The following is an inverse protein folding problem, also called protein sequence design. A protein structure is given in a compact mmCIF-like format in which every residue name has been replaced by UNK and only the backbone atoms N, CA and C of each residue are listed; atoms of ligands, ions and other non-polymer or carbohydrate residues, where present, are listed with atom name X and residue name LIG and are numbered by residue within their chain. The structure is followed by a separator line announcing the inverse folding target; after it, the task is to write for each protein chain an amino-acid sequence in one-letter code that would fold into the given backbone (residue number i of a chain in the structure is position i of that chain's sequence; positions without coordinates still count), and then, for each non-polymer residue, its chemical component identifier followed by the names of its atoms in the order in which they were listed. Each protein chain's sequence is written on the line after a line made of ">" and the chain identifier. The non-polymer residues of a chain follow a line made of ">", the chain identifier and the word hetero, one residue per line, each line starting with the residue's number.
data_IF_244913448163
#
_entry.id   IF_244913448163
#
_cell.length_a   1.000
_cell.length_b   1.000
_cell.length_c   1.000
_cell.angle_alpha   90.00
_cell.angle_beta   90.00
_cell.angle_gamma   90.00
#
_symmetry.space_group_name_H-M   'P 1'
#
loop_
_entity.id
_entity.type
_entity.pdbx_description
1 polymer ?
#
# COMPACT_ATOMS: atom_id res chain seq x y z
N UNK A 1 22.96 7.82 12.46
CA UNK A 1 23.03 6.51 13.31
C UNK A 1 24.02 5.60 12.34
N UNK A 2 23.38 5.36 11.44
CA UNK A 2 23.89 4.51 10.36
C UNK A 2 25.67 5.17 9.80
N UNK A 3 25.59 6.22 9.60
CA UNK A 3 26.93 7.06 9.02
C UNK A 3 27.91 7.11 10.47
N UNK A 4 27.89 7.26 11.73
CA UNK A 4 28.19 7.21 12.95
C UNK A 4 28.56 6.18 12.75
N UNK A 5 28.20 5.06 12.66
CA UNK A 5 28.64 3.24 12.98
C UNK A 5 29.34 3.30 12.10
N UNK A 6 29.42 3.37 10.61
CA UNK A 6 30.34 3.23 9.69
C UNK A 6 31.80 4.21 9.74
N UNK A 7 31.76 5.30 10.50
CA UNK A 7 32.56 6.23 10.81
C UNK A 7 33.67 5.51 11.56
N UNK A 8 33.36 4.92 12.99
CA UNK A 8 33.95 4.02 13.94
C UNK A 8 34.40 2.64 12.91
N UNK A 9 33.81 2.35 11.95
CA UNK A 9 34.21 1.07 12.05
C UNK A 9 34.46 1.26 10.41
N UNK A 10 35.69 1.66 10.17
CA UNK A 10 36.40 1.81 8.70
C UNK A 10 36.28 0.72 8.09
N UNK A 11 36.26 -0.27 8.12
CA UNK A 11 36.48 -1.60 7.76
C UNK A 11 35.26 -2.36 7.47
N UNK A 12 33.87 -1.74 8.08
CA UNK A 12 32.57 -2.15 8.05
C UNK A 12 31.82 -2.26 6.75
N UNK A 13 31.17 -2.80 6.35
CA UNK A 13 30.17 -3.04 5.04
C UNK A 13 28.99 -2.98 5.42
N UNK A 14 28.31 -1.82 4.46
CA UNK A 14 27.15 -2.15 4.63
C UNK A 14 26.07 -2.87 3.80
N UNK A 15 25.15 -3.57 3.81
CA UNK A 15 24.32 -4.27 3.16
C UNK A 15 22.81 -4.19 3.86
N UNK A 16 21.81 -3.27 3.01
CA UNK A 16 20.87 -2.33 2.55
C UNK A 16 19.85 -2.90 1.60
N UNK A 17 18.60 -3.55 2.39
CA UNK A 17 17.33 -3.74 1.62
C UNK A 17 16.61 -3.03 1.78
N UNK A 18 15.85 -2.33 0.58
CA UNK A 18 14.55 -1.56 0.96
C UNK A 18 13.91 -1.48 -0.50
N UNK A 19 12.87 -0.95 -0.23
CA UNK A 19 11.82 -0.30 -1.45
C UNK A 19 11.26 1.20 -0.98
N UNK A 20 11.75 1.55 -1.98
CA UNK A 20 11.35 3.19 -1.99
C UNK A 20 9.89 3.26 -2.30
N UNK A 21 9.43 2.62 -3.12
CA UNK A 21 8.07 2.46 -3.52
C UNK A 21 6.98 2.21 -2.02
N UNK A 22 7.58 1.75 -1.29
CA UNK A 22 6.52 1.12 -0.07
C UNK A 22 7.11 2.08 0.95
N UNK A 23 7.71 3.48 1.17
CA UNK A 23 8.10 4.64 1.94
C UNK A 23 7.13 5.59 1.92
N UNK A 24 6.73 4.35 3.38
CA UNK A 24 4.84 5.45 3.85
C UNK A 24 4.92 5.77 5.38
N UNK A 25 6.12 5.94 5.66
CA UNK A 25 6.48 6.53 7.26
C UNK A 25 7.20 7.47 7.25
N UNK A 26 6.96 8.68 6.62
CA UNK A 26 7.69 10.19 6.73
C UNK A 26 7.23 10.15 7.92
N UNK A 27 5.82 10.53 8.72
CA UNK A 27 5.74 11.10 9.60
C UNK A 27 6.38 10.33 10.80
N UNK A 28 6.86 9.07 10.68
CA UNK A 28 8.03 8.70 11.96
C UNK A 28 9.30 8.63 11.44
N UNK A 29 9.86 9.85 10.07
CA UNK A 29 11.30 10.30 9.54
C UNK A 29 11.70 9.52 8.69
N UNK A 30 11.02 8.40 7.92
CA UNK A 30 11.20 7.74 6.86
C UNK A 30 11.62 8.56 5.80
N UNK A 31 13.00 8.82 5.16
CA UNK A 31 13.02 9.11 3.88
C UNK A 31 13.31 8.61 2.65
N UNK A 32 12.55 8.64 1.73
CA UNK A 32 12.93 8.22 0.46
C UNK A 32 14.11 8.19 -0.26
N UNK A 33 14.72 9.55 0.38
CA UNK A 33 16.22 9.58 -0.21
C UNK A 33 17.15 9.14 0.11
N UNK A 34 16.99 8.42 1.26
CA UNK A 34 17.76 7.15 1.89
C UNK A 34 17.62 6.10 0.79
N UNK A 35 17.07 5.40 0.30
CA UNK A 35 17.27 5.06 -1.12
C UNK A 35 17.08 5.73 -2.45
N UNK A 36 16.94 6.51 -2.47
CA UNK A 36 17.12 7.41 -3.87
C UNK A 36 18.51 7.58 -4.69
N UNK A 37 18.89 8.18 -3.16
CA UNK A 37 20.45 8.91 -2.93
C UNK A 37 21.15 7.86 -2.74
N UNK A 38 21.17 6.89 -2.20
CA UNK A 38 21.88 6.00 -1.37
C UNK A 38 23.51 5.83 -1.61
N UNK A 39 24.05 5.54 -2.93
CA UNK A 39 25.32 6.02 -3.13
C UNK A 39 26.09 7.66 -2.87
N UNK A 40 24.85 8.67 -2.99
CA UNK A 40 25.35 10.21 -2.58
C UNK A 40 25.60 10.07 -0.88
N UNK A 41 24.92 9.17 -0.07
CA UNK A 41 24.92 9.30 1.29
C UNK A 41 25.70 8.53 2.09
N UNK A 42 25.91 7.05 1.46
CA UNK A 42 26.89 6.23 1.31
C UNK A 42 28.27 5.90 0.99
N UNK A 43 28.22 6.32 -0.12
CA UNK A 43 29.39 6.43 -0.88
C UNK A 43 29.72 5.23 -2.03
N UNK A 44 30.65 4.94 -2.87
CA UNK A 44 30.32 3.70 -3.97
C UNK A 44 29.38 2.09 -3.51
N UNK A 45 29.10 2.26 -4.62
CA UNK A 45 27.75 1.50 -3.85
C UNK A 45 27.44 0.18 -4.88
N UNK A 46 27.55 -0.90 -4.57
CA UNK A 46 26.74 -1.71 -6.04
C UNK A 46 24.99 -2.71 -5.86
N UNK A 47 24.24 -2.00 -6.65
CA UNK A 47 22.95 -2.17 -6.36
C UNK A 47 22.51 -3.05 -6.93
N UNK A 48 21.74 -4.33 -6.64
CA UNK A 48 20.69 -5.05 -7.43
C UNK A 48 19.25 -4.95 -7.20
N UNK A 49 18.45 -5.01 -8.03
CA UNK A 49 16.93 -4.88 -8.26
C UNK A 49 16.76 -6.42 -8.21
N UNK A 50 15.63 -6.56 -6.83
CA UNK A 50 15.03 -7.71 -6.85
C UNK A 50 13.17 -7.13 -7.61
N UNK A 51 13.28 -7.75 -8.75
CA UNK A 51 12.74 -7.38 -9.56
C UNK A 51 11.07 -8.36 -9.40
N UNK A 52 11.30 -9.73 -9.05
CA UNK A 52 10.41 -11.12 -9.34
C UNK A 52 8.96 -10.44 -7.86
N UNK A 53 8.26 -10.35 -8.37
CA UNK A 53 6.94 -10.04 -7.45
C UNK A 53 5.95 -11.91 -7.31
N UNK A 54 6.25 -12.65 -5.79
CA UNK A 54 5.07 -13.49 -5.63
C UNK A 54 3.40 -12.90 -5.07
N UNK A 55 3.63 -12.35 -4.92
CA UNK A 55 2.29 -10.98 -4.98
C UNK A 55 1.41 -11.78 -5.33
N UNK A 56 1.60 -11.12 -6.17
CA UNK A 56 0.34 -10.61 -7.45
C UNK A 56 0.40 -11.17 -8.77
N UNK A 57 -0.56 -11.22 -9.80
CA UNK A 57 -0.34 -11.68 -11.10
C UNK A 57 0.15 -10.20 -11.57
N UNK A 58 0.99 -10.35 -12.86
CA UNK A 58 1.60 -9.77 -13.61
C UNK A 58 0.38 -8.66 -14.03
N UNK A 59 -0.79 -8.76 -14.50
CA UNK A 59 -1.55 -7.50 -14.59
C UNK A 59 -1.91 -6.56 -13.36
N UNK A 60 -1.87 -6.96 -12.40
CA UNK A 60 -2.19 -5.77 -10.99
C UNK A 60 -0.37 -5.35 -11.14
N UNK A 61 0.71 -6.11 -11.19
CA UNK A 61 1.85 -5.63 -11.49
C UNK A 61 2.51 -4.68 -12.32
N UNK A 62 1.64 -4.40 -13.34
CA UNK A 62 1.80 -3.89 -14.20
C UNK A 62 1.01 -2.40 -14.21
N UNK A 63 -0.37 -2.97 -13.65
CA UNK A 63 -1.05 -1.53 -13.06
C UNK A 63 -0.53 -0.44 -11.83
N UNK A 64 -0.09 -1.32 -11.32
CA UNK A 64 0.50 -0.85 -9.71
C UNK A 64 1.75 -0.36 -10.37
N UNK A 65 3.08 -0.64 -10.84
CA UNK A 65 3.79 0.14 -11.29
C UNK A 65 3.65 1.17 -12.34
N UNK A 66 2.95 1.35 -13.02
CA UNK A 66 2.24 2.62 -13.90
C UNK A 66 1.60 3.44 -12.89
N UNK A 67 0.82 3.40 -11.81
CA UNK A 67 0.33 4.37 -10.96
C UNK A 67 1.28 4.65 -10.39
N UNK A 68 2.52 4.32 -9.35
CA UNK A 68 3.86 4.41 -8.56
C UNK A 68 4.58 5.18 -9.58
N UNK A 69 4.83 5.40 -10.74
CA UNK A 69 5.95 5.15 -11.72
C UNK A 69 5.97 6.72 -11.87
N UNK A 70 4.35 7.13 -11.93
CA UNK A 70 3.69 8.43 -11.85
C UNK A 70 5.05 9.56 -11.36
N UNK A 71 5.08 9.60 -10.07
CA UNK A 71 6.41 10.10 -9.35
C UNK A 71 7.69 10.32 -10.07
N UNK A 72 7.95 10.99 -10.68
CA UNK A 72 9.66 10.65 -11.36
C UNK A 72 10.35 10.84 -9.81
N UNK A 73 10.57 11.00 -9.05
CA UNK A 73 11.73 11.47 -7.82
C UNK A 73 11.85 9.57 -7.13
N UNK A 74 11.27 8.48 -7.79
CA UNK A 74 11.11 7.07 -7.55
C UNK A 74 11.94 6.49 -8.64
N UNK A 75 12.52 5.34 -8.02
CA UNK A 75 13.30 4.49 -8.31
C UNK A 75 12.55 3.76 -9.95
N UNK A 76 13.04 4.21 -10.71
CA UNK A 76 12.71 3.57 -11.77
C UNK A 76 12.60 2.14 -12.24
N UNK A 77 11.77 1.06 -12.24
CA UNK A 77 12.14 -0.19 -11.92
C UNK A 77 11.20 -0.82 -12.18
N UNK A 78 11.04 -2.07 -13.56
CA UNK A 78 10.06 -3.49 -13.75
C UNK A 78 9.73 -4.22 -12.56
N UNK A 79 8.34 -4.67 -12.42
CA UNK A 79 7.95 -5.90 -11.40
C UNK A 79 7.90 -6.67 -12.46
N UNK A 80 8.13 -7.90 -12.63
CA UNK A 80 7.37 -9.34 -13.04
C UNK A 80 7.22 -10.36 -11.86
N UNK A 81 5.77 -10.17 -12.42
CA UNK A 81 4.87 -11.36 -11.44
C UNK A 81 5.70 -13.02 -12.06
N UNK A 82 5.39 -13.92 -11.01
CA UNK A 82 5.50 -15.49 -11.31
C UNK A 82 4.09 -15.86 -12.20
N UNK A 83 3.21 -15.23 -11.67
CA UNK A 83 1.62 -15.85 -12.28
C UNK A 83 1.83 -14.80 -13.55
N UNK A 84 1.58 -16.02 -14.51
CA UNK A 84 1.04 -15.72 -15.61
C UNK A 84 0.09 -15.15 -16.39
N UNK A 85 -0.76 -14.97 -15.00
CA UNK A 85 -2.19 -14.46 -15.19
C UNK A 85 -2.00 -12.78 -15.53
N UNK A 86 -2.41 -12.64 -16.68
CA UNK A 86 -2.24 -10.91 -17.25
C UNK A 86 -3.06 -9.86 -16.91
N UNK A 87 -4.55 -10.66 -16.61
CA UNK A 87 -5.64 -9.57 -16.65
C UNK A 87 -5.77 -9.31 -14.93
N UNK A 88 -5.44 -7.71 -14.43
CA UNK A 88 -5.89 -7.19 -13.19
C UNK A 88 -7.19 -7.26 -13.06
N UNK A 89 -7.83 -7.90 -12.39
CA UNK A 89 -9.31 -7.45 -11.57
C UNK A 89 -9.39 -6.78 -10.14
N UNK A 90 -9.22 -5.01 -11.19
CA UNK A 90 -9.55 -4.08 -10.42
C UNK A 90 -10.93 -3.67 -10.72
N UNK A 91 -11.53 -3.00 -10.20
CA UNK A 91 -12.96 -2.44 -10.10
C UNK A 91 -13.35 -0.89 -9.21
N UNK A 92 -13.94 -0.30 -10.09
CA UNK A 92 -13.86 1.26 -8.90
C UNK A 92 -15.75 1.12 -8.92
N UNK A 93 -15.93 1.30 -7.64
CA UNK A 93 -17.34 1.30 -7.46
C UNK A 93 -17.76 2.72 -6.95
N UNK A 94 -18.62 3.05 -7.81
CA UNK A 94 -19.88 4.43 -7.43
C UNK A 94 -20.65 3.92 -6.87
N UNK A 95 -20.90 4.71 -5.54
CA UNK A 95 -22.21 4.85 -4.95
C UNK A 95 -22.60 5.92 -4.62
N UNK A 96 -24.34 6.73 -5.15
CA UNK A 96 -24.73 7.63 -4.41
C UNK A 96 -25.32 7.90 -2.91
N UNK A 97 -24.37 7.54 -1.54
CA UNK A 97 -24.90 7.62 -0.52
C UNK A 97 -25.13 6.18 0.45
N UNK A 98 -24.92 4.86 -0.85
CA UNK A 98 -25.53 3.92 -0.50
C UNK A 98 -24.31 3.30 -0.32
N UNK A 99 -23.09 3.38 0.44
CA UNK A 99 -21.66 2.57 0.62
C UNK A 99 -21.94 1.19 1.54
N UNK A 100 -23.36 0.89 2.00
CA UNK A 100 -23.40 -0.61 2.70
C UNK A 100 -23.94 -1.19 2.06
N UNK A 101 -25.00 -1.11 0.87
CA UNK A 101 -25.53 -1.55 -0.31
C UNK A 101 -24.27 -2.41 -1.19
N UNK A 102 -23.64 -0.90 -1.24
CA UNK A 102 -22.30 -1.95 -2.40
C UNK A 102 -21.29 -2.69 -2.12
N UNK A 103 -21.05 -2.36 -0.84
CA UNK A 103 -20.11 -3.19 0.08
C UNK A 103 -20.91 -4.52 0.05
N UNK A 104 -22.23 -4.80 0.31
CA UNK A 104 -22.48 -5.67 0.92
C UNK A 104 -22.88 -7.24 -0.27
N UNK A 105 -23.01 -6.17 -1.74
CA UNK A 105 -23.19 -6.93 -2.81
C UNK A 105 -21.80 -7.15 -3.26
N UNK A 106 -20.60 -6.76 -2.93
CA UNK A 106 -19.22 -7.39 -3.27
C UNK A 106 -19.27 -8.42 -2.55
N UNK A 107 -19.12 -8.75 -0.99
CA UNK A 107 -19.18 -9.38 -0.60
C UNK A 107 -20.00 -10.62 -0.87
N UNK A 108 -21.16 -10.20 -1.24
CA UNK A 108 -22.21 -11.70 -1.49
C UNK A 108 -21.33 -12.38 -3.24
N UNK A 109 -20.98 -11.16 -4.16
CA UNK A 109 -19.93 -11.80 -4.83
C UNK A 109 -18.55 -12.59 -5.16
N UNK A 110 -18.46 -12.48 -3.51
CA UNK A 110 -16.57 -12.41 -3.49
C UNK A 110 -16.91 -14.29 -2.81
N UNK A 111 -18.05 -14.20 -1.65
CA UNK A 111 -18.61 -15.56 -1.11
C UNK A 111 -18.91 -16.72 -2.21
N UNK A 112 -19.69 -16.08 -3.62
CA UNK A 112 -20.40 -17.22 -4.19
C UNK A 112 -19.13 -17.43 -5.17
N UNK A 113 -17.72 -16.78 -5.23
CA UNK A 113 -16.52 -17.54 -5.30
C UNK A 113 -16.25 -18.03 -5.14
N UNK A 114 -15.71 -18.06 -3.48
CA UNK A 114 -15.27 -18.75 -2.48
C UNK A 114 -16.03 -20.08 -2.59
N UNK A 115 -17.22 -20.28 -2.53
CA UNK A 115 -18.14 -21.56 -2.87
C UNK A 115 -17.35 -21.89 -4.24
N UNK A 116 -17.79 -21.46 -5.34
CA UNK A 116 -17.12 -22.29 -6.41
C UNK A 116 -15.78 -22.82 -6.45
N UNK A 117 -14.91 -21.54 -5.07
CA UNK A 117 -13.52 -22.28 -4.94
C UNK A 117 -12.88 -23.75 -4.12
N UNK A 118 -15.01 -23.88 -3.44
CA UNK A 118 -14.64 -25.11 -2.29
C UNK A 118 -14.19 -24.60 -0.76
N UNK A 119 -13.60 -23.13 -0.76
CA UNK A 119 -12.50 -23.10 0.11
C UNK A 119 -12.98 -21.83 0.51
N UNK A 120 -13.20 -21.07 1.98
CA UNK A 120 -13.28 -19.63 2.51
C UNK A 120 -12.18 -18.96 1.65
N UNK A 121 -12.54 -17.46 1.11
CA UNK A 121 -11.42 -16.30 0.78
C UNK A 121 -11.29 -15.34 1.99
N UNK A 122 -10.10 -15.11 2.18
CA UNK A 122 -9.72 -13.98 2.78
C UNK A 122 -9.71 -12.66 2.27
N UNK A 123 -10.75 -11.93 2.79
CA UNK A 123 -10.87 -10.65 2.30
C UNK A 123 -10.76 -9.46 3.13
N UNK A 124 -10.38 -8.65 3.01
CA UNK A 124 -9.67 -7.76 3.75
C UNK A 124 -10.55 -5.84 3.48
N UNK A 125 -11.06 -5.24 4.19
CA UNK A 125 -12.04 -4.20 4.13
C UNK A 125 -10.57 -3.27 4.59
N UNK A 126 -9.73 -2.84 3.56
CA UNK A 126 -9.04 -1.04 4.30
C UNK A 126 -9.73 0.17 4.21
N UNK A 127 -9.11 0.91 5.03
CA UNK A 127 -9.68 2.01 5.67
C UNK A 127 -8.23 3.00 5.58
N UNK A 128 -8.46 4.18 5.45
CA UNK A 128 -6.98 5.15 5.58
C UNK A 128 -7.01 5.35 7.03
N UNK A 129 -7.90 5.28 8.00
CA UNK A 129 -8.77 5.46 9.04
C UNK A 129 -9.21 4.51 9.99
N UNK A 130 -8.95 3.99 11.24
CA UNK A 130 -9.62 3.30 12.42
C UNK A 130 -11.05 3.31 12.22
N UNK A 131 -11.67 4.42 12.14
CA UNK A 131 -13.00 5.21 12.31
C UNK A 131 -14.02 4.94 10.74
N UNK A 132 -13.22 4.56 9.65
CA UNK A 132 -13.87 4.07 8.54
C UNK A 132 -14.32 2.08 8.88
N UNK A 133 -14.27 1.77 9.80
CA UNK A 133 -14.58 0.37 10.23
C UNK A 133 -16.14 0.85 10.08
N UNK A 134 -16.91 -0.47 8.87
CA UNK A 134 -17.83 -0.34 9.26
C UNK A 134 -18.73 -0.70 10.17
N UNK A 135 -19.74 0.27 10.52
CA UNK A 135 -20.41 0.16 12.12
C UNK A 135 -20.71 -1.45 12.39
N UNK A 136 -21.26 -2.01 11.08
CA UNK A 136 -21.96 -3.10 11.10
C UNK A 136 -21.14 -4.46 10.97
N UNK A 137 -20.04 -4.30 11.03
CA UNK A 137 -18.58 -5.35 10.83
C UNK A 137 -18.99 -6.71 11.17
N UNK A 138 -19.17 -6.44 12.60
CA UNK A 138 -19.27 -7.55 13.07
C UNK A 138 -20.57 -8.46 12.88
N UNK A 139 -21.59 -8.03 11.99
CA UNK A 139 -22.87 -8.51 11.52
C UNK A 139 -22.39 -9.05 10.31
N UNK A 140 -21.62 -8.55 9.04
CA UNK A 140 -20.79 -8.87 7.71
C UNK A 140 -19.85 -9.99 8.12
N UNK A 141 -19.35 -9.83 9.13
CA UNK A 141 -18.56 -11.28 9.41
C UNK A 141 -19.24 -12.33 9.82
N UNK A 142 -20.19 -12.53 10.58
CA UNK A 142 -21.09 -13.40 11.08
C UNK A 142 -22.09 -13.93 9.65
N UNK A 143 -22.22 -13.03 9.10
CA UNK A 143 -23.66 -13.41 7.99
C UNK A 143 -22.56 -14.13 6.53
N UNK A 144 -21.47 -13.53 6.62
CA UNK A 144 -20.55 -14.45 5.72
C UNK A 144 -19.52 -15.70 6.41
N UNK A 145 -19.22 -15.59 7.44
CA UNK A 145 -18.36 -16.39 8.19
C UNK A 145 -18.08 -17.93 7.44
N UNK A 146 -19.28 -18.38 6.72
CA UNK A 146 -18.77 -19.72 6.47
C UNK A 146 -17.90 -19.64 5.28
N UNK A 147 -18.08 -18.54 4.07
CA UNK A 147 -17.64 -18.82 2.86
C UNK A 147 -16.32 -16.96 3.00
N UNK A 148 -16.19 -16.68 4.06
CA UNK A 148 -15.29 -15.22 3.24
C UNK A 148 -14.67 -15.25 4.83
N UNK A 149 -13.51 -15.47 5.10
CA UNK A 149 -12.85 -14.42 6.32
C UNK A 149 -12.51 -13.25 6.53
N UNK A 150 -13.44 -12.35 6.65
CA UNK A 150 -13.61 -11.12 6.71
C UNK A 150 -12.70 -10.26 7.81
N UNK A 151 -12.01 -9.29 7.35
CA UNK A 151 -11.29 -8.51 8.27
C UNK A 151 -11.43 -7.14 8.15
N UNK A 152 -11.02 -6.53 9.03
CA UNK A 152 -10.75 -5.03 8.90
C UNK A 152 -9.08 -4.61 9.13
N UNK A 153 -8.45 -3.59 8.74
CA UNK A 153 -7.31 -3.08 8.26
C UNK A 153 -7.18 -1.44 7.88
N UNK A 154 -6.59 -1.16 8.92
CA UNK A 154 -6.00 0.45 7.81
C UNK A 154 -4.99 0.23 6.93
N UNK A 155 -4.49 0.73 5.56
CA UNK A 155 -3.45 0.48 4.88
C UNK A 155 -2.39 0.96 5.37
N UNK A 156 -2.22 1.40 6.30
CA UNK A 156 -1.00 1.06 7.02
C UNK A 156 -0.31 0.07 8.14
N UNK A 157 -1.50 -0.49 8.55
CA UNK A 157 -1.01 -1.71 9.40
C UNK A 157 -1.30 -3.05 8.29
N UNK A 158 -2.18 -2.83 7.07
CA UNK A 158 -2.11 -4.35 6.39
C UNK A 158 -0.69 -4.13 5.45
N UNK A 159 0.43 -3.32 5.33
CA UNK A 159 1.34 -3.60 4.82
C UNK A 159 2.41 -5.10 5.23
N UNK A 160 2.80 -5.52 4.00
CA UNK A 160 3.00 -6.94 4.09
C UNK A 160 2.07 -7.94 4.53
N UNK A 161 0.68 -7.98 4.19
CA UNK A 161 0.02 -8.91 4.70
C UNK A 161 -0.70 -9.17 2.94
N UNK A 162 -1.39 -9.99 2.84
CA UNK A 162 -1.91 -10.66 1.99
C UNK A 162 -2.86 -11.32 1.70
N UNK A 163 -4.16 -11.08 0.73
CA UNK A 163 -5.37 -11.53 0.83
C UNK A 163 -6.11 -11.88 -0.37
N UNK A 164 -7.02 -13.25 -0.49
CA UNK A 164 -7.64 -13.01 -1.88
C UNK A 164 -8.52 -11.70 -2.37
N UNK A 165 -8.82 -10.89 -1.42
CA UNK A 165 -9.40 -9.94 -1.85
C UNK A 165 -9.04 -8.88 -1.01
N UNK A 166 -9.18 -7.30 -2.20
CA UNK A 166 -8.99 -6.28 -0.96
C UNK A 166 -10.62 -5.52 -1.43
N UNK A 167 -10.77 -4.65 -0.40
CA UNK A 167 -11.96 -3.44 -0.58
C UNK A 167 -11.43 -2.42 0.10
N UNK A 168 -11.05 -1.41 -0.86
CA UNK A 168 -10.41 -0.21 -0.41
C UNK A 168 -11.94 0.98 0.31
N UNK A 169 -12.03 1.48 0.60
CA UNK A 169 -13.03 2.01 1.54
C UNK A 169 -13.11 3.49 1.51
N UNK A 170 -13.72 4.31 1.25
CA UNK A 170 -13.88 5.77 1.51
C UNK A 170 -12.69 6.32 0.66
N UNK A 171 -12.63 6.18 -0.63
CA UNK A 171 -12.16 6.66 -1.99
C UNK A 171 -12.81 7.82 -2.55
N UNK A 172 -12.99 8.86 -2.10
CA UNK A 172 -13.23 10.41 -3.04
C UNK A 172 -12.14 11.16 -2.95
N UNK A 173 -12.56 11.87 -3.97
CA UNK A 173 -11.83 13.15 -4.68
C UNK A 173 -12.06 14.59 -3.84
N UNK A 174 -13.33 14.04 -3.37
CA UNK A 174 -14.09 15.70 -2.05
C UNK A 174 -13.49 16.11 -1.02
N UNK A 175 -13.09 17.54 -0.62
CA UNK A 175 -12.55 17.63 0.59
C UNK A 175 -13.03 17.49 1.46
N UNK A 176 -11.76 16.75 2.46
CA UNK A 176 -12.33 16.08 4.21
C UNK A 176 -12.29 14.64 3.64
N UNK A 177 -12.14 14.18 1.81
CA UNK A 177 -12.35 12.62 2.02
C UNK A 177 -11.45 11.83 2.71
N UNK A 178 -11.45 10.61 3.51
CA UNK A 178 -10.14 9.68 3.92
C UNK A 178 -9.51 8.91 3.51
N UNK A 179 -9.53 9.15 1.50
CA UNK A 179 -8.22 8.57 1.18
C UNK A 179 -8.40 9.38 -0.54
N UNK A 180 -6.98 9.75 -1.30
CA UNK A 180 -6.49 10.35 -0.74
C UNK A 180 -6.43 11.41 0.45
N UNK A 181 -6.04 11.07 1.57
CA UNK A 181 -6.25 12.08 2.77
C UNK A 181 -5.18 14.35 2.82
N UNK A 182 -6.08 14.46 2.69
CA UNK A 182 -5.95 15.90 2.65
C UNK A 182 -5.40 16.71 4.01
N UNK A 183 -5.50 15.61 5.08
CA UNK A 183 -4.36 16.12 6.34
C UNK A 183 -3.08 16.68 6.01
N UNK A 184 -2.57 18.18 6.56
CA UNK A 184 -1.58 18.55 6.44
C UNK A 184 -0.70 18.00 7.60
N UNK A 185 0.89 18.31 7.39
CA UNK A 185 1.72 17.63 8.76
C UNK A 185 1.29 18.93 9.91
N UNK A 186 1.64 18.49 11.18
CA UNK A 186 1.74 19.86 11.82
C UNK A 186 3.04 20.62 11.92
N UNK A 187 2.33 21.83 11.84
CA UNK A 187 3.97 22.62 11.18
C UNK A 187 5.16 22.05 12.52
N UNK A 188 5.30 22.30 13.68
CA UNK A 188 6.12 21.89 14.38
C UNK A 188 6.81 20.25 14.01
N UNK A 189 6.04 19.61 13.36
CA UNK A 189 6.75 18.53 12.95
C UNK A 189 7.54 18.55 11.64
N UNK A 190 7.09 19.71 11.16
CA UNK A 190 7.72 19.61 9.76
C UNK A 190 8.90 20.49 10.31
N UNK A 191 9.44 20.39 11.23
CA UNK A 191 10.92 21.00 11.74
C UNK A 191 11.72 19.66 11.97
N UNK A 192 11.41 18.29 11.71
CA UNK A 192 12.28 17.32 11.66
C UNK A 192 11.51 16.32 10.76
N UNK A 193 11.01 16.14 10.48
CA UNK A 193 10.27 15.39 9.26
C UNK A 193 11.31 15.86 7.80
N UNK A 194 11.34 15.06 7.26
CA UNK A 194 11.93 14.27 5.73
C UNK A 194 11.05 15.57 4.86
N UNK A 195 11.97 16.39 4.40
CA UNK A 195 11.13 17.09 3.11
C UNK A 195 9.61 16.15 2.46
N UNK A 196 9.12 16.97 2.02
CA UNK A 196 7.62 16.10 1.50
C UNK A 196 8.55 16.20 -0.40
N UNK A 197 7.79 14.88 -0.72
CA UNK A 197 8.27 15.13 -2.23
C UNK A 197 7.32 16.27 -3.18
N UNK A 198 7.80 16.91 -4.11
CA UNK A 198 7.08 18.14 -4.77
C UNK A 198 5.81 17.15 -5.10
N UNK A 199 5.64 15.91 -5.93
CA UNK A 199 4.46 15.60 -6.65
C UNK A 199 3.31 15.84 -5.58
N UNK A 200 1.86 16.20 -5.61
CA UNK A 200 0.80 16.15 -4.33
C UNK A 200 0.61 14.75 -4.69
N UNK A 201 0.26 14.73 -3.26
CA UNK A 201 -0.36 13.51 -2.68
C UNK A 201 0.72 12.09 -3.25
N UNK A 202 1.99 12.37 -2.75
CA UNK A 202 3.05 11.45 -3.21
C UNK A 202 2.82 10.04 -2.24
N UNK A 203 3.06 10.52 -1.07
CA UNK A 203 2.85 9.95 0.19
C UNK A 203 1.46 8.57 -0.13
N UNK A 204 0.54 9.83 -0.23
CA UNK A 204 -0.70 8.42 0.15
C UNK A 204 -1.01 7.99 -1.63
N UNK A 205 0.48 7.98 -2.56
CA UNK A 205 0.16 7.61 -4.06
C UNK A 205 1.10 6.44 -2.97
N UNK A 206 2.31 6.26 -2.88
CA UNK A 206 2.76 5.34 -2.27
C UNK A 206 2.02 4.62 -1.43
N UNK A 207 1.09 4.89 0.02
CA UNK A 207 0.10 4.10 0.70
C UNK A 207 -0.29 3.70 -0.13
N UNK A 208 -1.10 4.12 -1.17
CA UNK A 208 -1.88 3.02 -2.07
C UNK A 208 -1.42 2.17 -2.73
N UNK A 209 -0.34 2.18 -3.31
CA UNK A 209 0.45 1.11 -3.83
C UNK A 209 0.68 0.14 -3.13
N UNK A 210 1.25 0.18 -1.84
CA UNK A 210 1.32 -0.85 -0.87
C UNK A 210 0.27 -1.84 -0.43
#
# INVERSE_FOLDING_TARGET
>A
LVKAVLHQNPQATLFAVGDDWQSIYRFAGSDIRVMTQFQKLFGFTRQVTLATTFRCNQGLANLSSEFIRKNPNQINKSVVAVSDLKNAVVRVIFHAGKADSALFRQLEEMAAWAQRRGAPADVCLLGRYNFQEPANFTALADRFKRDLNLSFSTVHRSKGLGFDFVIVLGMSCTPGSDFPSTRQDDPLLSLFMPIADALPYAEERRLFYV
#
